data_IF_585958324674
#
_entry.id   IF_585958324674
#
_cell.length_a   1.000
_cell.length_b   1.000
_cell.length_c   1.000
_cell.angle_alpha   90.00
_cell.angle_beta   90.00
_cell.angle_gamma   90.00
#
_symmetry.space_group_name_H-M   'P 1'
#
loop_
_entity.id
_entity.type
_entity.pdbx_description
1 polymer ?
#
# COMPACT_ATOMS: atom_id res chain seq x y z
N UNK A 1 22.88 -0.20 -43.58
CA UNK A 1 22.91 -0.57 -42.10
C UNK A 1 23.51 0.39 -40.96
N UNK A 2 22.01 1.37 -40.42
CA UNK A 2 22.64 1.91 -38.90
C UNK A 2 23.45 1.30 -37.79
N UNK A 3 24.29 2.10 -37.51
CA UNK A 3 25.31 1.38 -36.07
C UNK A 3 24.55 0.92 -35.12
N UNK A 4 24.80 -0.72 -35.24
CA UNK A 4 24.20 -1.63 -34.17
C UNK A 4 24.44 -0.99 -32.65
N UNK A 5 23.33 -0.80 -31.74
CA UNK A 5 23.62 -0.24 -30.92
C UNK A 5 24.71 -1.23 -29.74
N UNK A 6 25.36 0.00 -28.89
CA UNK A 6 26.13 -0.86 -28.05
C UNK A 6 25.46 -1.67 -26.65
N UNK A 7 25.87 -2.73 -25.96
CA UNK A 7 25.80 -3.29 -25.30
C UNK A 7 25.25 -2.42 -24.22
N UNK A 8 24.35 -2.44 -23.53
CA UNK A 8 23.91 -1.68 -22.28
C UNK A 8 24.81 -2.54 -21.02
N UNK A 9 25.43 -1.91 -19.96
CA UNK A 9 26.11 -2.23 -19.49
C UNK A 9 25.28 -2.75 -17.92
N UNK A 10 24.11 -1.71 -17.46
CA UNK A 10 23.30 -1.84 -17.09
C UNK A 10 22.33 -3.56 -16.81
N UNK A 11 22.21 -3.94 -15.56
CA UNK A 11 20.81 -4.87 -15.66
C UNK A 11 19.47 -4.36 -16.02
N UNK A 12 19.32 -4.78 -17.08
CA UNK A 12 17.64 -4.28 -17.99
C UNK A 12 16.75 -5.04 -17.26
N UNK A 13 16.87 -5.93 -16.82
CA UNK A 13 15.73 -6.78 -15.69
C UNK A 13 15.99 -6.00 -14.68
N UNK A 14 16.74 -6.00 -14.46
CA UNK A 14 16.64 -5.05 -12.88
C UNK A 14 16.15 -4.04 -13.12
N UNK A 15 16.62 -3.01 -13.83
CA UNK A 15 16.11 -1.84 -14.23
C UNK A 15 14.73 -1.67 -14.41
N UNK A 16 13.76 -2.62 -15.35
CA UNK A 16 12.25 -2.72 -15.26
C UNK A 16 11.87 -3.29 -14.14
N UNK A 17 12.62 -3.96 -13.31
CA UNK A 17 12.39 -4.90 -11.97
C UNK A 17 11.43 -5.70 -12.13
N UNK A 18 11.86 -6.65 -13.21
CA UNK A 18 11.15 -7.96 -14.10
C UNK A 18 12.33 -9.07 -13.79
N UNK A 19 11.73 -10.52 -13.94
CA UNK A 19 12.83 -11.58 -13.92
C UNK A 19 13.45 -11.44 -15.45
N UNK A 20 14.25 -11.99 -15.50
CA UNK A 20 14.95 -12.84 -17.00
C UNK A 20 13.50 -12.97 -17.92
N UNK A 21 12.49 -14.38 -16.96
CA UNK A 21 11.88 -14.73 -17.79
C UNK A 21 10.76 -14.23 -18.10
N UNK A 22 10.67 -12.65 -17.56
CA UNK A 22 9.56 -11.84 -17.91
C UNK A 22 9.22 -11.89 -19.42
N UNK A 23 7.55 -12.08 -19.26
CA UNK A 23 7.14 -11.96 -20.99
C UNK A 23 7.27 -10.68 -21.38
N UNK A 24 7.69 -10.27 -22.58
CA UNK A 24 7.09 -9.18 -23.62
C UNK A 24 6.29 -8.37 -22.90
N UNK A 25 4.96 -8.83 -22.45
CA UNK A 25 3.57 -7.87 -21.77
C UNK A 25 4.23 -7.20 -20.69
N UNK A 26 5.27 -8.51 -19.67
CA UNK A 26 5.35 -7.95 -18.04
C UNK A 26 6.35 -6.61 -18.57
N UNK A 27 7.37 -6.58 -19.51
CA UNK A 27 8.03 -5.52 -20.12
C UNK A 27 7.57 -4.17 -20.24
N UNK A 28 6.83 -4.50 -21.06
CA UNK A 28 5.31 -2.93 -21.15
C UNK A 28 4.88 -2.26 -20.18
N UNK A 29 4.72 -3.52 -19.24
CA UNK A 29 3.76 -2.67 -17.96
C UNK A 29 4.73 -2.23 -17.10
N UNK A 30 6.05 -2.57 -16.66
CA UNK A 30 6.70 -2.07 -15.73
C UNK A 30 7.49 -0.93 -16.33
N UNK A 31 7.76 -1.11 -17.58
CA UNK A 31 7.93 0.50 -18.69
C UNK A 31 7.17 1.24 -18.44
N UNK A 32 6.11 1.30 -18.56
CA UNK A 32 4.75 1.87 -18.57
C UNK A 32 4.92 2.70 -16.61
N UNK A 33 4.91 2.06 -16.07
CA UNK A 33 4.46 2.08 -14.90
C UNK A 33 5.73 3.36 -14.00
N UNK A 34 6.92 3.06 -14.57
CA UNK A 34 8.36 3.27 -13.99
C UNK A 34 8.47 4.59 -14.65
N UNK A 35 8.13 4.52 -16.38
CA UNK A 35 7.81 5.56 -16.66
C UNK A 35 7.28 7.09 -15.99
N UNK A 36 6.12 6.42 -15.77
CA UNK A 36 5.17 7.47 -15.40
C UNK A 36 5.74 8.45 -13.69
N UNK A 37 6.25 7.52 -13.49
CA UNK A 37 6.84 7.98 -11.47
C UNK A 37 8.12 8.82 -11.75
N UNK A 38 9.12 8.42 -12.72
CA UNK A 38 10.65 8.96 -13.27
C UNK A 38 10.07 9.62 -14.57
N UNK A 39 9.09 10.43 -14.77
CA UNK A 39 8.90 11.62 -16.16
C UNK A 39 9.18 13.28 -15.36
N UNK A 40 10.04 13.76 -16.30
CA UNK A 40 10.82 15.03 -15.98
C UNK A 40 9.05 15.92 -15.51
N UNK A 41 8.03 15.51 -15.86
CA UNK A 41 6.71 16.55 -15.44
C UNK A 41 6.07 16.18 -14.23
N UNK A 42 6.47 14.79 -13.62
CA UNK A 42 5.99 14.34 -12.60
C UNK A 42 7.12 14.52 -11.02
N UNK A 43 8.20 13.89 -12.00
CA UNK A 43 9.56 13.91 -10.60
C UNK A 43 10.02 15.18 -10.85
N UNK A 44 9.87 16.38 -10.97
CA UNK A 44 10.95 17.49 -11.00
C UNK A 44 12.03 17.67 -12.15
N UNK A 45 12.03 18.75 -12.31
CA UNK A 45 14.08 18.80 -13.34
C UNK A 45 14.99 18.44 -12.26
N UNK A 46 15.28 17.39 -11.93
CA UNK A 46 16.53 16.89 -10.88
C UNK A 46 17.51 15.69 -12.51
N UNK A 47 18.74 16.31 -12.47
CA UNK A 47 20.00 15.16 -13.44
C UNK A 47 19.27 13.72 -12.86
N UNK A 48 19.03 13.74 -11.77
CA UNK A 48 19.06 12.09 -11.27
C UNK A 48 17.82 11.41 -12.02
N UNK A 49 16.44 12.11 -11.85
CA UNK A 49 15.28 11.49 -12.46
C UNK A 49 15.64 10.97 -14.01
N UNK A 50 15.87 12.86 -14.72
CA UNK A 50 16.35 12.43 -15.80
C UNK A 50 16.99 11.30 -16.07
N UNK A 51 18.16 10.86 -15.43
CA UNK A 51 19.04 9.64 -16.18
C UNK A 51 18.53 8.61 -15.57
N UNK A 52 17.48 8.39 -14.54
CA UNK A 52 16.57 7.11 -14.56
C UNK A 52 15.84 6.78 -15.12
N UNK A 53 15.29 7.80 -15.57
CA UNK A 53 13.57 7.73 -17.16
C UNK A 53 14.95 7.37 -17.92
N UNK A 54 15.72 7.82 -18.20
CA UNK A 54 16.75 7.85 -19.54
C UNK A 54 17.13 6.06 -19.76
N UNK A 55 17.61 5.46 -18.22
CA UNK A 55 18.07 3.98 -18.36
C UNK A 55 16.40 3.10 -18.23
N UNK A 56 15.57 3.59 -17.78
CA UNK A 56 13.86 2.65 -18.32
C UNK A 56 13.39 2.45 -19.22
N UNK A 57 13.71 3.83 -20.13
CA UNK A 57 13.72 3.86 -21.18
C UNK A 57 14.84 2.68 -22.71
N UNK A 58 16.21 2.77 -22.09
CA UNK A 58 16.98 2.02 -22.77
C UNK A 58 16.81 0.23 -22.09
N UNK A 59 16.08 0.22 -20.88
CA UNK A 59 16.10 -1.35 -20.70
C UNK A 59 14.65 -1.83 -21.40
N UNK A 60 13.54 -0.91 -21.67
CA UNK A 60 12.39 -1.00 -22.61
C UNK A 60 12.73 -1.24 -23.87
N UNK A 61 14.01 -0.43 -24.59
CA UNK A 61 13.99 -0.71 -25.90
C UNK A 61 14.48 -2.04 -26.35
N UNK A 62 15.58 -2.30 -25.43
CA UNK A 62 16.61 -3.96 -25.76
C UNK A 62 15.41 -4.92 -25.02
N UNK A 63 14.69 -4.77 -24.36
CA UNK A 63 13.71 -5.70 -23.76
C UNK A 63 12.52 -6.08 -24.50
N UNK A 64 12.05 -4.95 -25.35
CA UNK A 64 10.61 -5.24 -25.98
C UNK A 64 11.11 -5.75 -27.38
N UNK A 65 12.22 -5.34 -28.16
CA UNK A 65 12.87 -6.26 -29.43
C UNK A 65 13.24 -7.56 -29.30
N UNK A 66 12.81 -8.24 -29.91
CA UNK A 66 12.86 -9.69 -29.48
C UNK A 66 15.03 -9.85 -29.99
N UNK A 67 15.07 -9.01 -31.23
CA UNK A 67 16.83 -9.44 -32.11
C UNK A 67 17.84 -8.84 -30.99
N UNK A 68 17.11 -8.08 -30.56
CA UNK A 68 17.89 -7.01 -28.99
C UNK A 68 18.04 -7.58 -27.49
N UNK A 69 16.62 -7.89 -27.33
CA UNK A 69 17.02 -9.32 -25.69
C UNK A 69 17.59 -10.85 -26.26
N UNK A 70 17.32 -11.03 -27.37
CA UNK A 70 18.24 -12.31 -27.59
C UNK A 70 19.80 -12.08 -27.51
N UNK A 71 20.30 -11.47 -27.97
CA UNK A 71 21.43 -10.50 -28.20
C UNK A 71 22.39 -10.31 -26.43
N UNK A 72 21.60 -9.28 -25.76
CA UNK A 72 21.37 -9.32 -24.61
C UNK A 72 21.63 -10.32 -23.27
N UNK A 73 20.26 -11.50 -23.87
CA UNK A 73 20.54 -12.26 -23.07
C UNK A 73 21.69 -13.48 -23.34
N UNK A 74 22.31 -13.87 -25.03
CA UNK A 74 23.23 -14.12 -25.23
C UNK A 74 24.73 -13.64 -24.73
N UNK A 75 24.67 -11.95 -24.62
CA UNK A 75 26.22 -11.59 -23.77
C UNK A 75 26.24 -10.87 -22.58
N UNK A 76 25.02 -11.16 -22.03
CA UNK A 76 25.05 -11.45 -19.98
C UNK A 76 25.47 -12.47 -19.75
N UNK A 77 25.25 -13.43 -20.77
CA UNK A 77 26.13 -15.10 -20.01
C UNK A 77 27.45 -15.33 -20.80
N UNK A 78 28.61 -14.56 -20.15
CA UNK A 78 29.90 -15.08 -20.41
C UNK A 78 30.39 -16.05 -19.47
N UNK A 79 30.46 -17.60 -19.76
CA UNK A 79 30.68 -18.66 -19.47
C UNK A 79 29.82 -19.59 -18.27
N UNK A 80 29.82 -21.10 -18.77
CA UNK A 80 29.28 -21.85 -18.01
C UNK A 80 28.29 -22.84 -17.94
N UNK A 81 28.72 -24.00 -18.97
CA UNK A 81 27.77 -25.31 -19.39
C UNK A 81 26.73 -25.28 -20.16
N UNK A 82 27.09 -25.22 -21.63
CA UNK A 82 26.56 -26.25 -22.34
C UNK A 82 26.11 -27.53 -22.14
N UNK A 83 24.88 -27.97 -22.32
CA UNK A 83 23.96 -29.41 -21.98
C UNK A 83 23.50 -29.55 -23.03
N UNK A 84 23.68 -29.88 -24.09
CA UNK A 84 23.57 -30.68 -24.73
C UNK A 84 22.15 -31.50 -25.19
N UNK A 85 21.14 -31.15 -26.27
CA UNK A 85 20.30 -32.31 -26.66
C UNK A 85 20.85 -33.23 -27.44
N UNK A 86 21.09 -35.02 -27.56
CA UNK A 86 21.72 -35.31 -28.34
C UNK A 86 21.41 -36.85 -28.13
N UNK A 87 20.30 -37.37 -29.20
CA UNK A 87 19.77 -38.92 -29.41
C UNK A 87 20.87 -39.80 -29.44
N UNK A 88 20.77 -41.38 -29.28
CA UNK A 88 21.59 -42.11 -29.66
C UNK A 88 21.44 -43.32 -29.17
N UNK A 89 21.41 -44.32 -29.09
CA UNK A 89 21.45 -46.18 -29.22
C UNK A 89 22.42 -46.39 -28.31
N UNK A 90 22.43 -47.98 -27.34
CA UNK A 90 23.00 -48.95 -27.48
C UNK A 90 24.01 -49.18 -27.62
N UNK A 91 24.63 -50.13 -26.52
CA UNK A 91 25.69 -51.72 -26.57
C UNK A 91 25.78 -52.34 -25.06
N UNK A 92 25.64 -53.24 -25.39
CA UNK A 92 25.36 -54.20 -24.31
C UNK A 92 26.87 -54.69 -23.42
N UNK A 93 26.74 -55.03 -21.92
CA UNK A 93 27.74 -55.50 -21.36
C UNK A 93 27.08 -56.41 -20.18
N UNK A 94 27.10 -57.36 -20.04
CA UNK A 94 26.76 -58.33 -18.96
C UNK A 94 26.79 -59.37 -17.69
N UNK A 95 26.38 -60.01 -17.07
CA UNK A 95 26.41 -60.27 -15.91
C UNK A 95 26.54 -59.67 -14.29
N UNK A 96 26.06 -59.96 -12.98
CA UNK A 96 24.96 -60.55 -12.79
C UNK A 96 24.79 -60.45 -11.12
N UNK A 97 23.59 -60.39 -10.52
CA UNK A 97 23.12 -60.53 -9.09
C UNK A 97 23.92 -60.47 -7.87
N UNK A 98 22.65 -59.81 -7.27
CA UNK A 98 21.97 -59.95 -6.20
C UNK A 98 20.59 -58.95 -5.74
N UNK A 99 19.61 -59.87 -5.23
CA UNK A 99 18.75 -59.33 -4.39
C UNK A 99 17.63 -57.96 -4.97
N UNK A 100 16.45 -58.81 -5.09
CA UNK A 100 15.01 -58.08 -5.57
C UNK A 100 14.46 -57.37 -4.61
N UNK A 101 14.00 -55.81 -4.43
CA UNK A 101 12.97 -55.49 -3.23
C UNK A 101 12.33 -55.44 -4.25
N UNK A 102 11.00 -55.64 -3.77
CA UNK A 102 9.36 -55.49 -4.70
C UNK A 102 9.82 -53.45 -4.64
N UNK A 103 9.04 -52.85 -5.42
CA UNK A 103 9.02 -51.64 -5.48
C UNK A 103 8.03 -51.25 -4.91
N UNK A 104 8.45 -50.11 -4.21
CA UNK A 104 7.55 -49.12 -3.23
C UNK A 104 6.81 -48.77 -4.21
N UNK A 105 5.33 -48.19 -3.72
CA UNK A 105 4.55 -47.44 -4.33
C UNK A 105 4.97 -46.49 -5.09
N UNK A 106 3.94 -45.95 -6.27
CA UNK A 106 4.04 -44.71 -7.27
C UNK A 106 4.42 -43.61 -6.62
N UNK A 107 4.85 -42.73 -6.88
CA UNK A 107 4.76 -41.59 -6.28
C UNK A 107 3.77 -40.84 -6.27
N UNK A 108 3.16 -40.43 -4.84
CA UNK A 108 1.74 -39.50 -4.95
C UNK A 108 1.86 -38.70 -6.05
N UNK A 109 0.69 -38.57 -6.99
CA UNK A 109 0.18 -38.25 -7.92
C UNK A 109 0.57 -36.58 -7.29
N UNK A 110 1.26 -35.62 -8.10
CA UNK A 110 1.45 -34.22 -8.12
C UNK A 110 0.30 -33.77 -7.84
N UNK A 111 -0.23 -32.88 -6.93
CA UNK A 111 -1.74 -32.86 -7.06
C UNK A 111 -2.08 -31.87 -8.00
N UNK A 112 -3.33 -32.70 -8.42
CA UNK A 112 -3.76 -31.34 -9.77
C UNK A 112 -3.79 -30.12 -9.07
N UNK A 113 -3.17 -29.48 -10.27
CA UNK A 113 -3.49 -27.98 -10.28
C UNK A 113 -4.82 -27.88 -9.89
N UNK A 114 -5.08 -27.12 -8.56
CA UNK A 114 -6.37 -27.00 -8.29
C UNK A 114 -7.08 -26.66 -8.97
N UNK A 115 -8.07 -26.75 -9.81
CA UNK A 115 -9.28 -25.65 -10.63
C UNK A 115 -9.37 -24.58 -9.79
N UNK A 116 -9.94 -23.16 -10.49
CA UNK A 116 -9.89 -21.99 -9.71
C UNK A 116 -11.65 -21.89 -9.41
N UNK A 117 -11.32 -22.52 -7.97
CA UNK A 117 -12.22 -22.34 -7.14
C UNK A 117 -12.09 -21.27 -6.18
N UNK A 118 -10.66 -20.91 -6.25
CA UNK A 118 -9.97 -20.04 -4.74
C UNK A 118 -10.72 -18.23 -5.75
N UNK A 119 -10.66 -18.06 -6.35
CA UNK A 119 -11.04 -16.30 -6.59
C UNK A 119 -12.05 -16.11 -6.59
N UNK A 120 -13.44 -16.74 -6.88
CA UNK A 120 -14.86 -16.41 -7.17
C UNK A 120 -15.08 -16.87 -5.92
N UNK A 121 -14.75 -17.53 -4.83
CA UNK A 121 -15.34 -18.14 -3.97
C UNK A 121 -14.84 -16.93 -2.61
N UNK A 122 -13.55 -16.45 -2.79
CA UNK A 122 -12.85 -15.72 -2.56
C UNK A 122 -13.26 -13.83 -2.66
N UNK A 123 -13.98 -13.70 -4.16
CA UNK A 123 -14.51 -12.55 -4.29
C UNK A 123 -15.86 -12.37 -3.62
N UNK A 124 -16.17 -13.94 -3.87
CA UNK A 124 -18.01 -14.05 -3.02
C UNK A 124 -17.74 -13.99 -1.33
N UNK A 125 -16.91 -13.93 -0.69
CA UNK A 125 -17.01 -13.47 0.99
C UNK A 125 -16.52 -12.08 0.41
N UNK A 126 -15.70 -11.73 -0.44
CA UNK A 126 -15.25 -10.08 -0.46
C UNK A 126 -16.67 -9.29 -0.30
N UNK A 127 -17.39 -9.75 -1.24
CA UNK A 127 -18.61 -9.22 -1.60
C UNK A 127 -19.75 -9.38 -0.30
N UNK A 128 -19.43 -10.29 0.79
CA UNK A 128 -20.42 -10.71 1.90
C UNK A 128 -19.82 -9.64 2.84
N UNK A 129 -18.31 -9.66 2.66
CA UNK A 129 -17.83 -8.41 3.53
C UNK A 129 -18.49 -6.81 3.45
N UNK A 130 -18.30 -6.46 2.39
CA UNK A 130 -18.86 -5.37 1.84
C UNK A 130 -20.25 -4.71 2.65
N UNK A 131 -21.25 -5.88 2.59
CA UNK A 131 -22.67 -5.50 2.95
C UNK A 131 -22.80 -5.83 4.75
N UNK A 132 -21.45 -5.86 5.27
CA UNK A 132 -21.42 -6.05 6.72
C UNK A 132 -20.67 -5.01 7.35
N UNK A 133 -19.99 -3.62 6.45
CA UNK A 133 -19.41 -3.36 6.33
C UNK A 133 -19.90 -2.12 7.99
N UNK A 134 -18.98 -2.04 8.41
CA UNK A 134 -19.63 -0.72 9.50
C UNK A 134 -19.55 0.56 9.94
N UNK A 135 -20.18 1.52 10.17
CA UNK A 135 -20.41 2.66 9.95
C UNK A 135 -18.82 3.22 9.80
N UNK A 136 -18.11 3.49 10.72
CA UNK A 136 -16.57 3.39 11.02
C UNK A 136 -15.68 2.84 10.05
N UNK A 137 -16.41 2.01 9.73
CA UNK A 137 -15.29 1.24 8.32
C UNK A 137 -15.72 2.16 7.22
N UNK A 138 -17.26 2.49 7.11
CA UNK A 138 -17.52 3.58 5.89
C UNK A 138 -16.99 4.61 5.61
N UNK A 139 -16.99 5.51 7.29
CA UNK A 139 -15.93 6.37 7.43
C UNK A 139 -14.77 6.50 6.97
N UNK A 140 -14.21 5.29 7.25
CA UNK A 140 -12.44 5.53 7.26
C UNK A 140 -12.16 5.61 5.72
N UNK A 141 -13.44 4.40 5.09
CA UNK A 141 -13.07 4.19 3.39
C UNK A 141 -13.24 5.38 2.74
N UNK A 142 -14.19 6.88 3.29
CA UNK A 142 -14.55 7.85 2.85
C UNK A 142 -13.28 8.51 2.50
N UNK A 143 -11.86 8.10 3.52
CA UNK A 143 -10.69 8.75 3.52
C UNK A 143 -9.75 8.45 3.31
N UNK A 144 -9.71 7.08 2.54
CA UNK A 144 -8.89 6.24 2.18
C UNK A 144 -8.47 6.78 0.74
N UNK A 145 -6.79 6.30 0.75
CA UNK A 145 -6.49 6.58 -0.47
C UNK A 145 -7.12 5.80 -1.74
N UNK A 146 -7.39 6.00 -2.72
CA UNK A 146 -8.28 5.19 -3.73
C UNK A 146 -7.09 5.06 -4.61
N UNK A 147 -6.94 3.48 -5.42
CA UNK A 147 -6.54 2.93 -6.31
C UNK A 147 -6.42 4.10 -7.76
N UNK A 148 -5.63 3.45 -8.70
CA UNK A 148 -5.39 4.54 -9.38
C UNK A 148 -6.44 3.94 -10.47
N UNK A 149 -7.24 4.75 -11.25
CA UNK A 149 -8.53 4.34 -12.16
C UNK A 149 -7.82 3.56 -13.69
N UNK A 150 -6.17 3.57 -13.71
CA UNK A 150 -6.01 2.96 -14.85
C UNK A 150 -4.93 1.66 -15.18
N UNK A 151 -4.94 0.82 -13.56
CA UNK A 151 -4.52 -0.07 -13.87
C UNK A 151 -4.96 -1.12 -14.56
N UNK A 152 -6.16 -1.72 -14.27
CA UNK A 152 -6.47 -2.54 -14.96
C UNK A 152 -6.55 -2.65 -16.58
N UNK A 153 -6.59 -1.13 -16.92
CA UNK A 153 -6.70 -1.14 -18.71
C UNK A 153 -4.81 -0.78 -19.49
N UNK A 154 -4.16 -0.96 -18.37
CA UNK A 154 -2.77 -0.90 -18.51
C UNK A 154 -2.06 -2.11 -19.12
N UNK A 155 -2.58 -3.28 -17.99
CA UNK A 155 -2.52 -4.85 -18.65
C UNK A 155 -3.83 -5.57 -19.17
N UNK A 156 -4.67 -4.75 -19.40
CA UNK A 156 -6.02 -5.41 -20.13
C UNK A 156 -5.62 -6.90 -21.53
N UNK A 157 -5.00 -5.75 -22.03
CA UNK A 157 -4.52 -6.67 -23.54
C UNK A 157 -3.29 -7.70 -23.24
N UNK A 158 -3.18 -8.41 -22.22
CA UNK A 158 -2.35 -9.37 -21.57
C UNK A 158 -3.73 -10.06 -20.82
N UNK A 159 -4.69 -9.87 -20.30
CA UNK A 159 -5.01 -10.41 -19.73
C UNK A 159 -6.06 -11.59 -20.90
N UNK A 160 -6.59 -12.96 -20.33
CA UNK A 160 -7.19 -13.85 -21.47
C UNK A 160 -8.82 -12.79 -21.54
N UNK A 161 -9.51 -13.26 -22.44
CA UNK A 161 -10.84 -12.38 -22.50
C UNK A 161 -11.79 -12.90 -21.44
N UNK A 162 -11.79 -14.19 -20.61
CA UNK A 162 -12.50 -14.83 -19.74
C UNK A 162 -12.29 -14.24 -18.10
N UNK A 163 -10.48 -13.90 -18.17
CA UNK A 163 -10.08 -12.91 -17.08
C UNK A 163 -10.33 -11.77 -17.16
N UNK A 164 -10.44 -10.92 -18.12
CA UNK A 164 -10.73 -9.47 -18.29
C UNK A 164 -12.02 -9.24 -17.90
N UNK A 165 -13.30 -10.04 -18.39
CA UNK A 165 -14.76 -10.36 -18.28
C UNK A 165 -15.19 -10.43 -16.70
N UNK A 166 -13.85 -11.38 -16.10
CA UNK A 166 -14.14 -11.13 -14.89
C UNK A 166 -13.63 -10.06 -13.90
N UNK A 167 -12.70 -9.53 -14.17
CA UNK A 167 -11.97 -8.58 -13.59
C UNK A 167 -13.11 -6.94 -13.62
N UNK A 168 -13.50 -6.42 -15.04
CA UNK A 168 -14.64 -5.77 -15.45
C UNK A 168 -16.12 -6.09 -14.59
N UNK A 169 -16.25 -7.12 -14.28
CA UNK A 169 -17.21 -7.75 -13.45
C UNK A 169 -17.74 -7.29 -12.17
N UNK A 170 -16.52 -6.98 -11.52
CA UNK A 170 -16.47 -6.75 -10.17
C UNK A 170 -16.92 -5.44 -9.66
N UNK A 171 -16.49 -4.56 -11.19
CA UNK A 171 -17.21 -2.97 -10.75
C UNK A 171 -18.88 -3.36 -10.44
N UNK A 172 -19.61 -3.67 -11.02
CA UNK A 172 -20.65 -3.92 -11.29
C UNK A 172 -21.50 -4.62 -9.72
N UNK A 173 -20.47 -5.58 -9.66
CA UNK A 173 -20.77 -6.15 -8.21
C UNK A 173 -20.44 -5.66 -7.20
N UNK A 174 -19.74 -4.98 -7.02
CA UNK A 174 -19.30 -4.42 -5.80
C UNK A 174 -20.44 -3.17 -5.61
N UNK A 175 -20.84 -2.33 -6.83
CA UNK A 175 -21.69 -1.00 -6.71
C UNK A 175 -22.95 -2.06 -6.35
N UNK A 176 -23.67 -3.30 -6.35
CA UNK A 176 -24.95 -3.63 -6.21
C UNK A 176 -25.01 -4.10 -4.81
N UNK A 177 -23.77 -3.80 -4.53
CA UNK A 177 -23.72 -4.43 -2.54
C UNK A 177 -23.46 -3.11 -1.45
N UNK A 178 -23.05 -2.21 -2.16
CA UNK A 178 -22.83 -1.16 -1.71
C UNK A 178 -24.04 -0.56 -1.00
N UNK A 179 -23.98 0.34 -0.01
CA UNK A 179 -25.17 1.39 0.60
C UNK A 179 -25.13 2.20 -0.23
N UNK A 180 -26.51 2.29 -0.34
CA UNK A 180 -27.00 3.77 -1.32
C UNK A 180 -26.74 4.70 -0.89
N UNK A 181 -26.09 5.70 0.49
CA UNK A 181 -25.62 6.18 0.32
C UNK A 181 -24.41 6.73 0.45
N UNK A 182 -23.21 5.97 0.12
CA UNK A 182 -22.27 5.71 0.02
C UNK A 182 -21.62 5.22 -1.06
N UNK A 183 -22.54 4.22 -2.32
CA UNK A 183 -21.90 3.88 -3.44
C UNK A 183 -21.20 4.63 -4.12
N UNK A 184 -21.58 5.81 -4.27
CA UNK A 184 -20.95 6.91 -5.34
C UNK A 184 -19.33 7.87 -4.51
N UNK A 185 -19.20 7.39 -3.21
CA UNK A 185 -18.01 7.71 -2.71
C UNK A 185 -17.14 7.24 -3.17
N UNK A 186 -15.82 7.71 -4.07
CA UNK A 186 -14.58 7.13 -4.71
C UNK A 186 -13.67 6.23 -3.63
N UNK A 187 -13.45 7.06 -2.21
CA UNK A 187 -12.79 6.34 -1.63
C UNK A 187 -13.31 4.71 -1.07
N UNK A 188 -14.71 4.90 -0.85
CA UNK A 188 -15.54 3.72 -0.60
C UNK A 188 -15.83 3.02 -2.07
N UNK A 189 -15.90 3.01 -2.98
CA UNK A 189 -16.14 2.45 -4.24
C UNK A 189 -15.00 1.85 -4.91
N UNK A 190 -13.90 2.63 -4.83
CA UNK A 190 -12.42 2.40 -5.89
C UNK A 190 -11.73 1.91 -4.45
N UNK A 191 -11.87 1.34 -3.39
CA UNK A 191 -11.09 0.74 -2.58
C UNK A 191 -12.07 -0.37 -2.41
N UNK A 192 -12.97 -0.74 -2.89
CA UNK A 192 -14.13 -1.75 -2.28
C UNK A 192 -13.76 -3.00 -3.94
N UNK A 193 -13.34 -2.06 -4.61
CA UNK A 193 -13.46 -2.20 -6.68
C UNK A 193 -12.48 -3.20 -6.28
N UNK A 194 -10.83 -1.59 -6.03
CA UNK A 194 -9.47 -2.47 -6.18
C UNK A 194 -9.12 -3.89 -5.50
N UNK A 195 -9.65 -3.70 -4.22
CA UNK A 195 -9.35 -4.99 -3.15
C UNK A 195 -10.45 -6.52 -4.21
N UNK A 196 -11.00 -6.22 -4.81
CA UNK A 196 -12.04 -7.20 -5.29
C UNK A 196 -11.41 -7.93 -6.65
N UNK A 197 -10.99 -6.56 -7.61
CA UNK A 197 -9.69 -6.99 -8.35
C UNK A 197 -8.48 -7.42 -8.60
N UNK A 198 -7.81 -7.15 -7.12
CA UNK A 198 -6.59 -7.74 -6.96
C UNK A 198 -7.05 -9.35 -6.82
N UNK A 199 -7.69 -9.70 -5.70
CA UNK A 199 -8.60 -11.35 -5.85
C UNK A 199 -8.55 -11.66 -7.10
N UNK A 200 -9.20 -11.34 -8.19
CA UNK A 200 -9.75 -11.98 -9.29
C UNK A 200 -7.96 -11.93 -10.15
N UNK A 201 -7.10 -10.95 -10.08
CA UNK A 201 -5.90 -11.26 -10.50
C UNK A 201 -4.53 -11.60 -10.38
N UNK A 202 -5.20 -12.12 -8.72
CA UNK A 202 -3.75 -12.38 -7.76
C UNK A 202 -2.84 -13.79 -8.35
N UNK A 203 -3.44 -14.36 -8.87
CA UNK A 203 -2.84 -15.61 -9.84
C UNK A 203 -2.34 -15.00 -11.08
N UNK A 204 -2.53 -14.05 -11.92
CA UNK A 204 -1.88 -14.03 -12.85
C UNK A 204 -0.62 -12.80 -12.66
N UNK A 205 -1.20 -11.68 -11.37
CA UNK A 205 0.02 -11.50 -10.88
C UNK A 205 1.66 -11.95 -9.96
N UNK A 206 0.78 -12.88 -9.71
CA UNK A 206 1.93 -14.24 -9.30
C UNK A 206 2.67 -14.70 -10.24
N UNK A 207 2.20 -15.05 -11.37
CA UNK A 207 2.93 -15.75 -12.39
C UNK A 207 3.31 -14.30 -13.42
N UNK A 208 3.63 -13.09 -13.92
CA UNK A 208 3.76 -12.25 -14.77
C UNK A 208 4.11 -11.45 -13.90
N UNK A 209 4.46 -10.98 -12.73
CA UNK A 209 5.33 -9.87 -12.09
C UNK A 209 6.19 -10.55 -11.18
N UNK A 210 7.56 -9.81 -10.91
CA UNK A 210 8.62 -9.84 -10.35
C UNK A 210 8.00 -9.77 -8.34
N UNK A 211 8.80 -10.54 -7.44
CA UNK A 211 8.25 -10.00 -5.92
C UNK A 211 7.88 -8.58 -5.73
N UNK A 212 8.68 -7.88 -5.70
CA UNK A 212 8.49 -6.34 -5.20
C UNK A 212 7.84 -5.93 -6.52
N UNK A 213 7.71 -5.97 -7.35
CA UNK A 213 6.52 -4.92 -8.37
C UNK A 213 5.30 -5.36 -7.92
N UNK A 214 5.22 -6.75 -7.99
CA UNK A 214 3.51 -7.58 -7.30
C UNK A 214 3.45 -6.88 -6.20
N UNK A 215 4.18 -6.81 -4.96
CA UNK A 215 3.78 -6.14 -3.66
C UNK A 215 3.33 -4.70 -3.84
N UNK A 216 4.18 -4.03 -5.03
CA UNK A 216 4.02 -2.93 -4.80
C UNK A 216 2.35 -2.74 -5.66
N UNK A 217 2.00 -3.79 -6.64
CA UNK A 217 0.76 -3.28 -7.38
C UNK A 217 0.06 -4.11 -6.54
N UNK A 218 -0.34 -5.16 -5.27
CA UNK A 218 -0.79 -5.27 -4.66
C UNK A 218 -1.30 -4.59 -3.45
N UNK A 219 -0.01 -3.74 -3.34
CA UNK A 219 -0.64 -2.54 -2.27
C UNK A 219 -1.16 -1.73 -2.62
N UNK A 220 -0.84 -1.16 -4.14
CA UNK A 220 -1.57 -0.22 -4.95
C UNK A 220 -3.29 -0.40 -4.76
N UNK A 221 -3.48 -1.92 -5.15
CA UNK A 221 -4.82 -1.83 -5.35
C UNK A 221 -5.49 -2.33 -4.04
N UNK A 222 -4.73 -2.91 -3.21
CA UNK A 222 -6.02 -2.93 -1.75
C UNK A 222 -5.57 -1.83 -0.80
N UNK A 223 -4.76 -1.25 -0.86
CA UNK A 223 -4.44 0.10 0.51
C UNK A 223 -5.08 0.62 0.82
N UNK A 224 -6.41 0.86 0.32
CA UNK A 224 -7.52 1.89 0.95
C UNK A 224 -8.27 0.92 1.62
N UNK A 225 -9.01 -0.22 1.30
CA UNK A 225 -9.40 -1.49 1.81
C UNK A 225 -9.06 -1.61 3.16
N UNK A 226 -7.45 -1.74 3.13
CA UNK A 226 -6.65 -2.45 3.89
C UNK A 226 -6.35 -1.24 5.28
N UNK A 227 -6.40 -0.15 4.42
CA UNK A 227 -6.32 1.17 5.61
C UNK A 227 -7.68 1.38 6.30
N UNK A 228 -8.48 1.05 5.74
CA UNK A 228 -10.01 1.15 6.49
C UNK A 228 -10.82 0.32 7.24
N UNK A 229 -10.91 -1.57 6.80
CA UNK A 229 -11.39 -2.52 7.25
C UNK A 229 -10.65 -3.29 7.92
N UNK A 230 -11.52 -3.75 9.10
CA UNK A 230 -11.19 -3.90 10.41
C UNK A 230 -10.06 -3.57 11.14
N UNK A 231 -9.78 -1.88 10.92
CA UNK A 231 -9.25 -1.23 11.65
C UNK A 231 -9.57 -0.21 12.71
N UNK A 232 -9.35 0.06 13.87
CA UNK A 232 -9.85 0.98 14.41
C UNK A 232 -9.94 2.20 14.06
N UNK A 233 -11.25 3.05 14.60
CA UNK A 233 -11.33 3.80 14.29
C UNK A 233 -10.50 5.44 13.96
N UNK A 234 -9.97 5.33 15.08
CA UNK A 234 -8.47 6.75 15.55
C UNK A 234 -7.63 5.73 15.71
N UNK A 235 -7.25 4.42 15.46
CA UNK A 235 -5.68 3.85 14.69
C UNK A 235 -5.58 3.73 16.49
N UNK A 236 -4.38 3.20 17.02
CA UNK A 236 -3.63 2.48 18.04
C UNK A 236 -3.86 3.18 19.64
N UNK A 237 -4.59 4.66 19.47
CA UNK A 237 -4.49 5.69 20.61
C UNK A 237 -5.99 5.75 20.56
N UNK A 238 -6.98 4.56 19.81
CA UNK A 238 -8.50 5.45 19.60
C UNK A 238 -9.03 5.63 21.29
N UNK A 239 -9.03 4.72 22.27
CA UNK A 239 -9.50 4.94 23.51
C UNK A 239 -9.39 6.53 24.20
N UNK A 240 -8.06 7.04 23.83
CA UNK A 240 -7.88 8.26 24.24
C UNK A 240 -8.63 9.19 23.59
N UNK A 241 -8.70 9.16 22.46
CA UNK A 241 -8.66 10.04 21.43
C UNK A 241 -10.07 10.41 21.55
N UNK A 242 -11.00 8.89 21.94
CA UNK A 242 -12.42 8.76 22.31
C UNK A 242 -13.06 9.86 23.45
N UNK A 243 -11.62 9.80 24.03
CA UNK A 243 -12.06 10.26 25.95
C UNK A 243 -12.34 11.59 25.83
N UNK A 244 -11.05 12.37 24.97
CA UNK A 244 -10.40 13.52 24.74
C UNK A 244 -11.82 14.32 23.82
N UNK A 245 -12.15 13.73 22.84
CA UNK A 245 -12.97 14.15 22.29
C UNK A 245 -14.49 14.43 22.88
N UNK A 246 -15.06 13.03 24.10
CA UNK A 246 -15.86 13.56 25.10
C UNK A 246 -15.48 14.45 25.76
N UNK A 247 -14.78 14.21 26.53
CA UNK A 247 -14.35 15.51 27.07
C UNK A 247 -14.92 17.10 26.45
N UNK A 248 -14.37 16.96 25.59
CA UNK A 248 -14.31 18.23 24.66
C UNK A 248 -16.07 18.85 23.93
N UNK A 249 -16.67 18.10 24.07
CA UNK A 249 -18.32 17.69 24.12
C UNK A 249 -18.40 18.42 25.85
N UNK A 250 -18.19 18.21 26.29
CA UNK A 250 -18.36 18.57 27.88
C UNK A 250 -17.92 20.11 28.56
N UNK A 251 -16.77 20.33 27.44
CA UNK A 251 -15.74 21.11 27.88
C UNK A 251 -16.98 22.63 27.85
N UNK A 252 -16.84 24.08 29.28
CA UNK A 252 -17.59 24.70 29.29
C UNK A 252 -17.10 25.61 27.77
N UNK A 253 -17.92 26.38 27.50
CA UNK A 253 -17.40 27.14 25.87
C UNK A 253 -16.75 28.57 26.29
N UNK A 254 -16.99 29.14 27.25
CA UNK A 254 -15.64 30.09 27.77
C UNK A 254 -14.40 29.75 27.67
N UNK A 255 -14.06 28.19 28.31
CA UNK A 255 -13.18 27.65 28.71
C UNK A 255 -12.64 27.46 27.30
N UNK A 256 -13.20 26.51 26.12
CA UNK A 256 -12.62 26.53 24.90
C UNK A 256 -12.13 27.96 23.79
N UNK A 257 -12.70 29.18 24.30
CA UNK A 257 -12.75 30.53 24.06
C UNK A 257 -11.12 30.66 24.27
N UNK A 258 -11.14 30.43 25.95
CA UNK A 258 -9.97 31.17 26.38
C UNK A 258 -8.58 30.54 26.04
N UNK A 259 -8.66 29.04 25.78
CA UNK A 259 -7.74 28.17 25.24
C UNK A 259 -7.62 28.35 23.67
N UNK A 260 -8.38 28.71 22.79
CA UNK A 260 -8.88 28.75 21.62
C UNK A 260 -7.73 30.17 21.21
N UNK A 261 -8.16 31.55 21.79
CA UNK A 261 -7.49 32.61 21.82
C UNK A 261 -5.64 32.20 22.09
N UNK A 262 -5.37 31.73 23.68
CA UNK A 262 -4.11 31.69 24.05
C UNK A 262 -3.36 30.54 23.12
N UNK A 263 -3.96 29.70 22.52
CA UNK A 263 -3.17 28.66 21.08
C UNK A 263 -2.77 29.57 19.82
N UNK A 264 -3.81 30.67 19.39
CA UNK A 264 -3.35 31.68 18.26
C UNK A 264 -2.74 32.19 18.60
N UNK A 265 -1.70 33.16 19.72
CA UNK A 265 -1.53 34.05 20.16
C UNK A 265 0.23 33.01 19.96
N UNK A 266 0.01 31.57 20.18
CA UNK A 266 1.54 30.58 20.38
C UNK A 266 2.22 30.84 19.14
N UNK A 267 1.73 31.35 18.03
CA UNK A 267 2.72 31.28 16.52
C UNK A 267 2.53 29.97 15.55
N UNK A 268 1.69 29.30 16.48
CA UNK A 268 1.41 28.07 15.09
C UNK A 268 0.98 28.51 13.59
N UNK A 269 1.77 28.34 13.06
CA UNK A 269 2.17 28.26 11.68
C UNK A 269 0.96 28.27 10.83
N UNK A 270 0.76 28.32 9.53
CA UNK A 270 0.02 27.93 8.39
C UNK A 270 -0.26 26.50 7.85
N UNK A 271 1.19 25.76 8.19
CA UNK A 271 1.45 24.48 8.06
C UNK A 271 0.58 23.37 8.68
N UNK A 272 0.17 22.41 7.94
CA UNK A 272 -0.56 21.21 8.53
C UNK A 272 -0.04 20.45 9.61
N UNK A 273 -0.33 19.51 10.48
CA UNK A 273 -0.15 18.83 11.64
C UNK A 273 1.15 18.34 11.45
N UNK A 274 2.75 18.50 12.08
CA UNK A 274 3.72 18.10 11.87
C UNK A 274 3.69 16.29 12.55
N UNK A 275 4.13 15.47 11.11
CA UNK A 275 4.01 14.19 11.77
C UNK A 275 5.34 14.01 12.26
N UNK A 276 5.07 12.84 13.24
CA UNK A 276 6.32 12.29 14.05
C UNK A 276 7.68 11.95 12.92
N UNK A 277 8.60 11.48 13.45
CA UNK A 277 9.92 11.41 12.64
C UNK A 277 9.53 9.77 12.58
N UNK A 278 10.11 9.57 11.34
CA UNK A 278 10.15 8.29 11.29
C UNK A 278 8.65 7.48 10.77
N UNK A 279 7.98 8.32 10.71
CA UNK A 279 6.55 8.28 10.12
C UNK A 279 5.68 9.30 9.15
N UNK A 280 5.56 9.02 7.62
CA UNK A 280 5.18 9.41 6.84
C UNK A 280 3.80 8.94 6.40
N UNK A 281 3.62 10.06 5.95
CA UNK A 281 1.39 9.96 5.64
C UNK A 281 1.35 8.78 4.61
N UNK A 282 1.72 8.88 3.36
CA UNK A 282 2.21 7.76 2.36
C UNK A 282 2.71 6.65 2.71
N UNK A 283 3.70 6.64 3.88
CA UNK A 283 4.19 5.07 4.17
C UNK A 283 2.74 4.12 4.82
N UNK A 284 1.48 4.66 5.83
CA UNK A 284 0.74 4.49 6.34
C UNK A 284 -0.67 5.10 6.37
N UNK A 285 -1.23 4.69 5.67
CA UNK A 285 -2.39 5.01 5.09
C UNK A 285 -3.45 4.78 6.15
N UNK A 286 -3.46 3.99 6.87
CA UNK A 286 -4.44 3.55 8.12
C UNK A 286 -4.30 4.50 9.14
N UNK A 287 -2.84 4.81 9.40
CA UNK A 287 -2.42 5.96 10.29
C UNK A 287 -2.87 7.74 9.96
N UNK A 288 -2.90 7.90 8.87
CA UNK A 288 -3.24 9.06 7.99
C UNK A 288 -4.76 9.03 8.19
N UNK A 289 -6.10 7.70 7.30
CA UNK A 289 -7.23 8.15 8.13
C UNK A 289 -7.66 8.43 9.23
N UNK A 290 -7.01 7.28 10.22
CA UNK A 290 -7.39 7.54 11.71
C UNK A 290 -7.15 8.94 12.18
N UNK A 291 -5.75 9.07 11.69
CA UNK A 291 -5.82 11.17 12.11
C UNK A 291 -6.64 11.76 11.35
N UNK A 292 -7.34 12.04 9.95
CA UNK A 292 -7.95 12.65 9.72
C UNK A 292 -9.22 12.32 10.41
N UNK A 293 -9.93 11.28 10.42
CA UNK A 293 -11.30 11.20 11.57
C UNK A 293 -11.22 11.49 12.67
N UNK A 294 -10.05 11.57 13.39
CA UNK A 294 -9.81 12.16 14.81
C UNK A 294 -10.37 14.17 14.98
N UNK A 295 -9.45 14.07 13.94
CA UNK A 295 -9.85 15.65 13.51
C UNK A 295 -10.85 16.03 13.38
N UNK A 296 -11.67 15.56 12.24
CA UNK A 296 -13.22 16.09 12.09
C UNK A 296 -13.82 15.83 12.88
N UNK A 297 -14.05 14.74 13.86
CA UNK A 297 -14.84 14.41 14.59
C UNK A 297 -14.62 15.59 16.33
N UNK A 298 -13.37 15.70 16.43
CA UNK A 298 -13.34 16.72 17.36
C UNK A 298 -13.19 18.13 17.21
N UNK A 299 -12.99 18.14 15.53
CA UNK A 299 -14.02 19.83 15.61
C UNK A 299 -15.60 19.81 15.50
N UNK A 300 -16.23 19.00 14.57
CA UNK A 300 -17.40 18.25 15.23
C UNK A 300 -18.29 18.42 16.36
N UNK A 301 -17.21 18.15 17.70
CA UNK A 301 -17.36 17.97 18.94
C UNK A 301 -17.52 19.44 19.46
N UNK A 302 -16.97 20.56 18.77
CA UNK A 302 -17.16 22.05 19.24
C UNK A 302 -18.43 22.77 19.47
N UNK A 303 -18.81 22.94 20.71
CA UNK A 303 -19.88 23.44 20.72
C UNK A 303 -20.45 24.76 20.39
N UNK A 304 -19.43 25.43 19.87
CA UNK A 304 -19.22 27.08 19.37
C UNK A 304 -18.54 27.03 18.37
N UNK A 305 -18.24 28.12 17.01
CA UNK A 305 -17.61 28.58 15.88
C UNK A 305 -16.11 28.86 16.98
N UNK A 306 -14.61 28.72 16.30
CA UNK A 306 -13.63 29.06 17.08
C UNK A 306 -12.75 29.80 15.74
N UNK A 307 -12.11 30.16 16.56
CA UNK A 307 -11.01 30.81 15.33
C UNK A 307 -10.52 29.92 14.76
N UNK A 308 -9.86 30.53 13.38
CA UNK A 308 -8.92 29.35 12.49
C UNK A 308 -7.74 29.26 12.87
N UNK A 309 -6.77 29.91 13.92
CA UNK A 309 -5.68 29.50 14.34
C UNK A 309 -6.17 28.45 15.62
N UNK A 310 -7.11 28.33 16.07
CA UNK A 310 -7.07 27.61 17.27
C UNK A 310 -7.65 26.05 17.22
N UNK A 311 -8.61 26.14 15.52
CA UNK A 311 -9.07 25.10 15.07
C UNK A 311 -7.46 24.15 14.92
N UNK A 312 -6.91 24.85 13.54
CA UNK A 312 -5.61 24.46 13.59
C UNK A 312 -4.47 23.65 14.74
N UNK A 313 -4.77 24.79 15.92
CA UNK A 313 -3.85 23.98 17.29
C UNK A 313 -4.75 22.74 17.97
N UNK A 314 -6.04 22.84 17.89
CA UNK A 314 -6.97 21.22 18.18
C UNK A 314 -6.46 20.36 17.11
N UNK A 315 -6.55 20.58 15.95
CA UNK A 315 -6.44 19.43 15.52
C UNK A 315 -4.85 18.75 15.03
N UNK A 316 -3.72 19.85 15.47
CA UNK A 316 -2.49 19.44 15.72
C UNK A 316 -2.17 18.88 16.93
N UNK A 317 -2.93 18.72 18.32
CA UNK A 317 -3.25 18.23 19.90
C UNK A 317 -4.17 16.78 19.75
N UNK A 318 -4.95 16.97 18.57
CA UNK A 318 -5.61 16.05 18.12
C UNK A 318 -4.65 14.63 17.66
N UNK A 319 -4.08 14.98 16.20
CA UNK A 319 -3.57 14.91 15.67
C UNK A 319 -2.29 13.80 16.57
N UNK A 320 -1.41 14.46 17.37
CA UNK A 320 -0.45 14.19 18.16
C UNK A 320 -0.94 13.34 19.08
N UNK A 321 -2.16 12.93 19.42
CA UNK A 321 -3.18 12.17 20.65
C UNK A 321 -2.88 11.04 19.69
N UNK A 322 -3.83 10.92 18.07
CA UNK A 322 -3.64 9.44 17.46
C UNK A 322 -2.08 8.86 17.32
N UNK A 323 -1.10 9.78 16.61
CA UNK A 323 0.13 9.61 16.96
C UNK A 323 0.96 9.78 17.97
N UNK A 324 0.53 9.30 19.34
CA UNK A 324 0.89 9.58 20.28
C UNK A 324 2.53 8.80 20.69
N UNK A 325 2.34 7.28 19.91
CA UNK A 325 3.63 6.25 19.79
C UNK A 325 4.56 7.08 19.00
N UNK A 326 4.51 7.71 18.51
CA UNK A 326 5.17 8.42 17.03
C UNK A 326 6.21 9.49 17.97
N UNK A 327 5.52 10.51 18.95
CA UNK A 327 6.09 11.64 19.38
C UNK A 327 6.82 11.75 20.86
N UNK A 328 8.10 12.65 20.66
CA UNK A 328 8.59 12.20 22.12
C UNK A 328 7.48 12.87 23.29
N UNK A 329 7.65 12.58 24.32
CA UNK A 329 7.07 13.42 25.44
C UNK A 329 7.14 14.86 25.12
N UNK A 330 8.40 15.68 25.12
CA UNK A 330 7.99 16.86 24.84
C UNK A 330 7.60 17.59 23.43
N UNK A 331 7.57 17.32 22.58
CA UNK A 331 7.02 17.61 21.35
C UNK A 331 5.47 17.12 21.18
N UNK A 332 5.26 16.28 21.60
CA UNK A 332 3.97 15.67 22.49
C UNK A 332 3.23 16.75 23.49
N UNK A 333 3.76 17.28 24.27
CA UNK A 333 3.27 18.30 25.64
C UNK A 333 2.80 19.78 25.15
N UNK A 334 4.17 19.92 23.81
CA UNK A 334 3.74 21.22 23.18
C UNK A 334 2.87 21.58 22.23
N UNK A 335 2.62 20.33 21.55
CA UNK A 335 1.08 19.98 20.75
C UNK A 335 -0.28 20.26 21.47
N UNK A 336 0.16 19.13 22.72
CA UNK A 336 -1.57 19.36 23.16
C UNK A 336 -1.73 20.30 24.51
N UNK A 337 -0.47 20.72 24.92
CA UNK A 337 -0.52 21.73 26.15
C UNK A 337 -1.86 22.45 26.39
N UNK A 338 -1.41 23.57 25.32
CA UNK A 338 -3.11 24.93 25.53
C UNK A 338 -4.35 23.48 25.66
N UNK A 339 -3.92 22.55 24.94
CA UNK A 339 -5.79 21.76 25.02
C UNK A 339 -5.76 20.86 26.21
N UNK A 340 -5.08 20.35 26.76
CA UNK A 340 -4.65 19.56 27.64
C UNK A 340 -6.23 19.38 28.86
N UNK A 341 -6.73 20.44 29.38
CA UNK A 341 -7.98 20.76 30.40
C UNK A 341 -8.87 20.44 29.47
N UNK A 342 -9.46 21.03 28.53
CA UNK A 342 -10.55 20.37 27.55
C UNK A 342 -10.53 19.14 26.93
N UNK A 343 -9.29 18.31 26.74
CA UNK A 343 -9.41 16.89 26.33
C UNK A 343 -9.40 16.00 27.55
N UNK A 344 -8.91 16.74 28.66
CA UNK A 344 -9.15 15.39 29.78
C UNK A 344 -7.70 14.86 30.07
N UNK A 345 -6.82 15.71 29.83
CA UNK A 345 -5.25 15.39 29.90
C UNK A 345 -4.87 15.34 30.95
N UNK A 346 -5.27 16.41 32.05
CA UNK A 346 -4.64 17.13 33.08
C UNK A 346 -4.23 15.70 34.27
N UNK A 347 -4.72 14.45 34.11
CA UNK A 347 -4.79 13.31 35.30
C UNK A 347 -3.62 12.73 34.69
N UNK A 348 -3.06 12.64 33.21
CA UNK A 348 -1.87 11.85 32.77
C UNK A 348 -0.64 12.69 32.96
N UNK A 349 0.02 12.38 34.28
CA UNK A 349 0.95 13.24 34.76
C UNK A 349 2.25 12.89 33.87
N UNK A 350 3.00 14.50 33.14
CA UNK A 350 4.01 14.59 32.11
C UNK A 350 4.76 13.14 32.24
N UNK A 351 5.10 12.56 31.19
CA UNK A 351 6.02 11.30 31.54
C UNK A 351 7.38 11.77 31.53
N UNK A 352 7.63 12.61 32.00
CA UNK A 352 9.49 13.44 32.73
C UNK A 352 9.53 13.59 34.06
N UNK A 353 8.41 12.97 35.12
CA UNK A 353 8.50 13.15 36.69
C UNK A 353 8.61 12.35 36.82
N UNK A 354 9.01 11.08 36.98
CA UNK A 354 9.83 9.79 37.90
C UNK A 354 10.41 10.93 39.05
N UNK A 355 9.90 11.20 40.09
CA UNK A 355 10.27 11.45 41.23
C UNK A 355 11.65 10.17 41.86
N UNK A 356 12.78 10.75 41.96
CA UNK A 356 13.92 9.86 42.13
C UNK A 356 13.77 9.63 44.09
N UNK A 357 12.54 9.34 44.60
CA UNK A 357 12.53 9.02 45.91
C UNK A 357 13.56 7.70 46.42
N UNK A 358 14.69 7.68 46.34
CA UNK A 358 16.01 6.92 46.97
C UNK A 358 15.37 7.29 48.79
N UNK A 359 15.11 6.25 49.75
CA UNK A 359 15.14 6.74 50.83
C UNK A 359 16.40 6.51 51.52
N UNK A 360 16.57 7.78 51.79
CA UNK A 360 17.81 7.83 52.89
C UNK A 360 17.71 6.83 53.96
N UNK A 361 18.79 6.04 54.17
CA UNK A 361 19.28 5.13 54.92
C UNK A 361 20.50 5.72 55.69
#
# INVERSE_FOLDING_TARGET
MPPRPLLPRDDLYARLELSVDASFEAVEVAWRALLKRHHPDVAGPSPEAEDRAKRINVAHDWLSDPDLRVRYDRERHPSGIAGRSGIGASRAGARPSSARRPPSSPPPARPLRRRPADAEEALARHLDRIERLTPDELDRLTLAETPPIAFVASIARFLSPELLTKVESVEQRVHERLPRAVRWNPGVRDSAVGYGQEIILAAFLDEHLSGDFRERVRERLTRGWSAAVDQPRYGPNGRAVSRAIDALRRSPADELRRVATSAAADGIGRGGPPWPRGLRPDEDDALRVSSELARRDALGALAAPVPPAARRSLERAIHALVLRHGFSANAFDALVGPWRGPLGLDSEAPAGVREDRRPRR
#
